data_IF_354448962930
#
_entry.id   IF_354448962930
#
_cell.length_a   1.000
_cell.length_b   1.000
_cell.length_c   1.000
_cell.angle_alpha   90.00
_cell.angle_beta   90.00
_cell.angle_gamma   90.00
#
_symmetry.space_group_name_H-M   'P 1'
#
loop_
_entity.id
_entity.type
_entity.pdbx_description
1 polymer ?
#
# COMPACT_ATOMS: atom_id res chain seq x y z
N UNK A 1 -14.19 0.44 11.62
CA UNK A 1 -14.22 1.93 11.79
C UNK A 1 -13.73 2.27 10.01
N UNK A 2 -13.61 3.18 9.16
CA UNK A 2 -12.88 3.37 8.01
C UNK A 2 -11.61 4.56 8.18
N UNK A 3 -10.67 3.31 7.43
CA UNK A 3 -9.60 4.21 7.80
C UNK A 3 -9.43 5.84 6.99
N UNK A 4 -9.08 6.69 7.48
CA UNK A 4 -8.90 8.04 7.24
C UNK A 4 -7.34 8.40 7.33
N UNK A 5 -7.62 9.44 5.94
CA UNK A 5 -6.54 10.31 5.61
C UNK A 5 -5.46 10.72 6.79
N UNK A 6 -6.11 11.71 8.11
CA UNK A 6 -6.09 11.80 9.16
C UNK A 6 -5.00 10.03 9.99
N UNK A 7 -5.60 9.66 9.89
CA UNK A 7 -5.28 8.48 10.63
C UNK A 7 -3.51 7.53 10.16
N UNK A 8 -3.46 8.49 8.73
CA UNK A 8 -2.33 7.93 8.29
C UNK A 8 -1.22 8.95 8.36
N UNK A 9 -1.24 10.10 8.35
CA UNK A 9 -0.60 11.53 8.85
C UNK A 9 -0.52 10.99 10.48
N UNK A 10 -1.24 10.76 11.18
CA UNK A 10 -1.21 10.72 12.55
C UNK A 10 -0.35 10.02 12.55
N UNK A 11 0.06 8.64 11.55
CA UNK A 11 1.11 7.36 11.98
C UNK A 11 -0.02 6.27 12.73
N UNK A 12 -1.28 6.31 13.44
CA UNK A 12 -2.13 5.30 13.67
C UNK A 12 -2.18 3.83 13.10
N UNK A 13 -1.97 3.59 12.12
CA UNK A 13 -2.10 2.75 11.13
C UNK A 13 -0.78 2.46 11.41
N UNK A 14 0.49 2.96 11.21
CA UNK A 14 1.92 2.32 11.62
C UNK A 14 2.22 2.22 12.72
N UNK A 15 1.70 2.55 13.52
CA UNK A 15 1.83 1.95 15.37
C UNK A 15 1.05 0.87 15.73
N UNK A 16 0.08 0.79 14.84
CA UNK A 16 -0.62 -0.49 15.02
C UNK A 16 -0.80 -1.49 14.59
N UNK A 17 0.55 -1.53 12.82
CA UNK A 17 0.71 -2.68 12.28
C UNK A 17 2.49 -3.08 13.70
N UNK A 18 2.75 -1.86 14.02
CA UNK A 18 4.62 -1.82 14.02
C UNK A 18 4.30 -3.06 15.51
N UNK A 19 2.84 -3.17 16.00
CA UNK A 19 2.70 -3.39 17.05
C UNK A 19 2.20 -5.01 17.21
N UNK A 20 1.38 -5.19 16.29
CA UNK A 20 0.97 -6.53 15.86
C UNK A 20 1.55 -7.32 14.66
N UNK A 21 2.73 -6.83 14.31
CA UNK A 21 3.91 -8.06 13.36
C UNK A 21 5.09 -8.09 14.32
N UNK A 22 5.79 -9.49 14.27
CA UNK A 22 6.59 -9.72 14.92
C UNK A 22 7.93 -8.72 14.23
N UNK A 23 9.08 -7.91 15.21
CA UNK A 23 10.12 -7.06 14.69
C UNK A 23 10.61 -7.89 13.62
N UNK A 24 10.76 -8.81 13.09
CA UNK A 24 11.31 -9.71 12.02
C UNK A 24 10.69 -9.39 10.61
N UNK A 25 9.32 -8.49 10.88
CA UNK A 25 8.55 -8.70 9.27
C UNK A 25 8.32 -6.94 9.41
N UNK A 26 8.19 -6.07 10.69
CA UNK A 26 8.59 -4.91 10.90
C UNK A 26 9.79 -3.86 10.46
N UNK A 27 9.96 -3.35 9.34
CA UNK A 27 10.69 -2.40 9.06
C UNK A 27 10.86 -1.26 10.19
N UNK A 28 11.72 -1.06 10.79
CA UNK A 28 11.98 0.25 11.10
C UNK A 28 12.09 1.52 10.96
N UNK A 29 11.58 2.94 11.45
CA UNK A 29 11.36 3.46 10.62
C UNK A 29 12.66 3.75 9.22
N UNK A 30 13.66 3.70 10.16
CA UNK A 30 14.68 4.15 9.25
C UNK A 30 14.86 3.39 7.82
N UNK A 31 14.77 1.74 7.80
CA UNK A 31 14.63 1.15 7.01
C UNK A 31 13.63 1.09 5.64
N UNK A 32 12.44 1.37 7.09
CA UNK A 32 11.78 2.02 5.48
C UNK A 32 11.67 3.11 4.71
N UNK A 33 12.05 4.17 5.28
CA UNK A 33 12.44 5.35 4.93
C UNK A 33 13.68 5.35 3.53
N UNK A 34 14.88 4.27 3.84
CA UNK A 34 15.78 3.81 3.47
C UNK A 34 14.93 2.99 2.04
N UNK A 35 14.31 1.80 2.38
CA UNK A 35 12.80 1.04 1.24
C UNK A 35 12.56 2.31 0.23
N UNK A 36 12.08 3.35 0.67
CA UNK A 36 11.05 4.12 0.04
C UNK A 36 12.20 4.99 -0.67
N UNK A 37 13.30 5.56 -0.51
CA UNK A 37 14.60 6.78 -0.81
C UNK A 37 15.10 5.41 -1.89
N UNK A 38 15.32 4.56 -1.76
CA UNK A 38 15.94 3.29 -2.80
C UNK A 38 14.65 3.13 -3.90
N UNK A 39 13.33 2.82 -3.48
CA UNK A 39 12.23 2.79 -4.48
C UNK A 39 12.13 4.06 -5.45
N UNK A 40 12.53 5.69 -4.79
CA UNK A 40 12.20 6.76 -5.48
C UNK A 40 13.19 7.01 -6.46
N UNK A 41 14.38 6.58 -5.86
CA UNK A 41 15.73 6.37 -7.23
C UNK A 41 15.88 5.47 -8.18
N UNK A 42 14.79 4.41 -8.36
CA UNK A 42 14.69 3.70 -8.93
C UNK A 42 14.09 4.34 -10.89
N UNK A 43 13.83 5.70 -10.27
CA UNK A 43 13.29 6.50 -12.09
C UNK A 43 13.54 7.75 -11.82
N UNK A 44 13.47 8.55 -13.00
CA UNK A 44 14.01 9.73 -12.92
C UNK A 44 13.33 10.95 -11.71
N UNK A 45 13.96 11.35 -11.30
CA UNK A 45 12.94 12.48 -10.22
C UNK A 45 11.74 12.98 -10.50
N UNK A 46 11.61 13.31 -11.85
CA UNK A 46 10.43 14.01 -12.53
C UNK A 46 9.57 13.50 -12.80
N UNK A 47 9.49 11.68 -13.19
CA UNK A 47 8.36 11.26 -13.14
C UNK A 47 7.34 10.65 -12.11
N UNK A 48 6.80 11.30 -13.28
CA UNK A 48 5.22 10.89 -12.30
C UNK A 48 4.80 9.18 -12.13
N UNK A 49 4.60 9.24 -11.08
CA UNK A 49 4.43 7.61 -10.63
C UNK A 49 2.60 6.92 -10.27
N UNK A 50 2.88 5.25 -10.31
CA UNK A 50 1.23 5.29 -11.30
C UNK A 50 1.21 3.80 -10.21
N UNK A 51 -0.35 3.88 -9.12
CA UNK A 51 -0.45 3.27 -7.83
C UNK A 51 -1.05 2.40 -8.48
N UNK A 52 -1.32 1.00 -8.12
CA UNK A 52 -2.04 0.26 -8.74
C UNK A 52 -2.90 -0.82 -7.86
N UNK A 53 -4.58 0.37 -7.72
CA UNK A 53 -5.07 -0.06 -6.85
C UNK A 53 -6.10 -1.43 -7.00
N UNK A 54 -5.94 -2.58 -6.15
CA UNK A 54 -6.40 -4.09 -6.14
C UNK A 54 -6.97 -4.76 -5.03
N UNK A 55 -7.38 -3.48 -3.93
CA UNK A 55 -7.47 -4.26 -3.01
C UNK A 55 -8.77 -2.96 -1.82
N UNK A 56 -8.40 -2.81 -0.88
CA UNK A 56 -9.25 -0.93 -0.46
C UNK A 56 -8.94 0.33 -1.26
N UNK A 57 -7.50 0.39 -1.57
CA UNK A 57 -7.46 1.87 -2.09
C UNK A 57 -8.81 1.73 -3.76
N UNK A 58 -9.35 0.63 -4.08
CA UNK A 58 -10.37 0.72 -5.08
C UNK A 58 -11.44 1.72 -4.69
N UNK A 59 -11.52 1.47 -3.37
CA UNK A 59 -13.08 2.22 -2.48
C UNK A 59 -12.64 3.13 -1.65
N UNK A 60 -10.91 3.35 -1.16
CA UNK A 60 -10.46 4.75 -0.48
C UNK A 60 -9.32 4.68 -0.80
N UNK A 61 -8.87 5.53 -1.67
CA UNK A 61 -7.55 5.75 -2.31
C UNK A 61 -6.34 6.58 -1.05
N UNK A 62 -6.95 7.42 -0.17
CA UNK A 62 -6.23 7.35 1.17
C UNK A 62 -5.13 8.95 0.60
N UNK A 63 -4.67 8.78 -0.69
CA UNK A 63 -3.99 9.76 -1.25
C UNK A 63 -4.18 10.81 -2.24
N UNK A 64 -4.00 11.89 -2.42
CA UNK A 64 -4.35 12.80 -3.69
C UNK A 64 -3.73 12.35 -4.96
N UNK A 65 -4.32 12.46 -5.98
CA UNK A 65 -4.40 11.78 -7.25
C UNK A 65 -4.56 12.87 -8.10
N UNK A 66 -3.86 12.87 -9.87
CA UNK A 66 -4.33 13.51 -10.75
C UNK A 66 -5.02 12.98 -11.62
N UNK A 67 -5.14 11.39 -11.86
CA UNK A 67 -5.81 10.78 -12.67
C UNK A 67 -6.08 9.50 -12.10
N UNK A 68 -6.84 8.97 -12.60
CA UNK A 68 -7.56 7.48 -12.19
C UNK A 68 -7.87 6.88 -13.76
N UNK A 69 -7.26 5.55 -14.25
CA UNK A 69 -7.97 4.61 -14.97
C UNK A 69 -7.90 3.29 -14.88
N UNK A 70 -8.90 2.79 -15.25
CA UNK A 70 -9.34 1.30 -15.27
C UNK A 70 -7.94 0.60 -15.69
N UNK A 71 -7.38 -0.48 -14.86
CA UNK A 71 -6.08 -1.29 -15.68
C UNK A 71 -6.41 -2.66 -15.46
N UNK A 72 -5.68 -3.35 -16.25
CA UNK A 72 -5.45 -4.92 -15.83
C UNK A 72 -4.16 -4.91 -15.85
N UNK A 73 -3.69 -5.57 -15.02
CA UNK A 73 -2.67 -6.44 -14.38
C UNK A 73 -2.41 -7.85 -14.34
N UNK A 74 -1.11 -8.26 -15.31
CA UNK A 74 -1.38 -9.59 -16.16
C UNK A 74 -0.36 -10.14 -15.69
N UNK A 75 -0.61 -11.21 -15.60
CA UNK A 75 0.46 -12.14 -14.56
C UNK A 75 0.13 -12.46 -13.32
N UNK A 76 -0.68 -11.85 -12.54
CA UNK A 76 -1.06 -11.55 -11.15
C UNK A 76 -2.42 -12.01 -10.84
N UNK A 77 -3.05 -12.73 -10.52
CA UNK A 77 -4.72 -12.52 -9.58
C UNK A 77 -4.72 -12.37 -8.51
N UNK A 78 -6.15 -11.34 -8.54
CA UNK A 78 -6.40 -11.43 -6.88
C UNK A 78 -6.56 -12.39 -6.06
N UNK A 79 -5.96 -12.77 -4.63
CA UNK A 79 -6.36 -13.91 -3.92
C UNK A 79 -6.22 -13.66 -2.07
N UNK A 80 -7.24 -13.90 -1.30
CA UNK A 80 -7.50 -14.00 -0.23
C UNK A 80 -6.08 -15.10 0.16
N UNK A 81 -5.09 -14.35 0.43
CA UNK A 81 -3.56 -14.99 0.41
C UNK A 81 -2.64 -14.22 1.56
N UNK A 82 -3.33 -13.51 2.08
CA UNK A 82 -2.30 -12.45 3.07
C UNK A 82 -2.92 -12.57 4.59
N UNK A 83 -2.17 -12.27 5.37
CA UNK A 83 -2.69 -12.59 6.78
C UNK A 83 -2.93 -11.05 7.44
N UNK A 84 -3.68 -10.34 7.96
CA UNK A 84 -3.82 -9.35 8.65
C UNK A 84 -3.55 -9.42 10.21
N UNK A 85 -3.04 -9.20 10.92
CA UNK A 85 -2.68 -9.50 12.13
C UNK A 85 -3.37 -8.14 13.01
N UNK A 86 -3.67 -6.90 12.59
CA UNK A 86 -4.28 -5.86 13.32
C UNK A 86 -5.18 -4.81 13.03
N UNK A 87 -5.99 -4.96 11.75
CA UNK A 87 -6.40 -4.31 10.77
C UNK A 87 -8.56 -5.02 10.22
N UNK A 88 -7.84 -6.59 10.06
CA UNK A 88 -9.12 -7.32 9.77
C UNK A 88 -8.79 -8.60 10.72
N UNK A 89 -8.16 -8.41 11.60
CA UNK A 89 -7.97 -9.72 12.28
C UNK A 89 -6.88 -9.15 13.46
N UNK A 90 -6.57 -9.94 14.14
CA UNK A 90 -5.58 -10.23 15.70
C UNK A 90 -4.45 -11.01 15.20
N UNK A 91 -3.50 -10.81 16.53
CA UNK A 91 -2.22 -11.32 16.31
C UNK A 91 -2.86 -13.08 16.85
N UNK A 92 -3.64 -13.23 17.35
CA UNK A 92 -3.81 -14.72 18.02
C UNK A 92 -5.17 -15.16 17.57
N UNK A 93 -5.63 -14.35 16.50
CA UNK A 93 -6.63 -14.98 15.58
C UNK A 93 -6.55 -14.23 14.32
N UNK A 94 -5.68 -14.06 13.21
CA UNK A 94 -5.07 -13.17 11.73
C UNK A 94 -6.56 -13.65 11.12
N UNK A 95 -6.52 -12.21 10.47
CA UNK A 95 -7.52 -11.93 9.49
C UNK A 95 -6.98 -12.68 8.19
N UNK A 96 -8.09 -13.38 7.23
CA UNK A 96 -7.37 -13.46 5.54
C UNK A 96 -7.70 -12.08 5.10
N UNK A 97 -6.64 -11.14 4.07
CA UNK A 97 -7.06 -10.34 3.12
C UNK A 97 -6.49 -10.68 2.13
N UNK A 98 -6.94 -9.99 1.09
CA UNK A 98 -6.57 -9.70 -0.79
C UNK A 98 -5.17 -9.73 -0.30
N UNK A 99 -4.44 -10.24 -1.09
CA UNK A 99 -3.14 -9.75 -1.90
C UNK A 99 -3.44 -10.06 -3.19
N UNK A 100 -2.17 -10.09 -4.39
CA UNK A 100 -1.55 -10.57 -5.73
C UNK A 100 -0.97 -11.75 -5.80
N UNK A 101 -1.29 -13.08 -6.10
CA UNK A 101 -0.81 -13.83 -5.97
C UNK A 101 -0.28 -13.94 -7.85
N UNK A 102 0.59 -15.03 -7.78
CA UNK A 102 1.58 -15.30 -9.25
C UNK A 102 0.39 -15.56 -9.85
N UNK A 103 -0.01 -15.35 -11.22
CA UNK A 103 -0.65 -16.09 -12.58
C UNK A 103 -2.02 -15.34 -12.28
N UNK A 104 -2.58 -15.69 -13.65
CA UNK A 104 -3.59 -15.03 -14.35
C UNK A 104 -4.18 -13.52 -14.35
N UNK A 105 -5.05 -13.09 -14.04
CA UNK A 105 -4.99 -11.29 -14.44
C UNK A 105 -5.68 -10.44 -13.18
N UNK A 106 -5.64 -9.56 -12.79
CA UNK A 106 -6.62 -8.85 -11.63
C UNK A 106 -7.00 -7.31 -12.55
N UNK A 107 -7.74 -7.28 -12.39
CA UNK A 107 -8.97 -5.56 -13.07
C UNK A 107 -8.23 -5.11 -11.65
N UNK A 108 -8.49 -3.41 -11.72
CA UNK A 108 -8.02 -2.85 -10.88
C UNK A 108 -8.08 -1.24 -11.25
N UNK A 109 -7.65 -0.23 -10.73
CA UNK A 109 -7.40 0.90 -11.11
C UNK A 109 -6.47 1.04 -10.90
N UNK A 110 -5.57 2.50 -11.44
CA UNK A 110 -4.42 2.73 -11.65
C UNK A 110 -4.14 4.73 -10.99
N UNK A 111 -4.21 5.13 -10.22
CA UNK A 111 -4.15 6.04 -9.63
C UNK A 111 -2.61 7.20 -10.23
N UNK A 112 -2.22 8.15 -11.12
CA UNK A 112 -1.82 9.25 -11.45
C UNK A 112 -1.41 9.75 -10.06
N UNK A 113 -0.24 9.73 -9.61
CA UNK A 113 0.29 10.49 -8.90
C UNK A 113 1.96 11.39 -8.86
N UNK A 114 1.75 12.69 -8.85
CA UNK A 114 2.99 13.47 -9.42
C UNK A 114 4.14 13.36 -8.64
N UNK A 115 5.06 13.09 -9.08
CA UNK A 115 6.32 13.14 -8.95
C UNK A 115 6.75 14.45 -7.69
N UNK A 116 6.11 15.47 -7.46
CA UNK A 116 6.43 16.48 -6.24
C UNK A 116 5.50 15.41 -5.60
N UNK A 117 4.93 15.57 -5.32
CA UNK A 117 4.02 14.39 -4.10
C UNK A 117 4.09 13.30 -3.71
N UNK A 118 5.58 12.67 -4.61
CA UNK A 118 5.80 11.00 -4.34
C UNK A 118 5.99 10.65 -3.24
N UNK A 119 6.83 11.55 -2.46
CA UNK A 119 7.77 11.29 -1.41
C UNK A 119 6.83 11.77 0.06
N UNK A 120 6.24 12.07 -0.45
CA UNK A 120 4.80 12.39 1.06
C UNK A 120 4.05 11.34 1.32
N UNK A 121 3.39 11.15 -0.06
CA UNK A 121 2.03 10.15 -0.28
C UNK A 121 2.81 8.47 -0.31
N UNK A 122 4.13 7.99 -0.16
CA UNK A 122 4.05 7.04 -0.54
C UNK A 122 5.09 6.96 1.03
N UNK A 123 5.43 7.83 1.42
CA UNK A 123 5.58 7.32 2.95
C UNK A 123 5.09 6.43 3.74
#
# INVERSE_FOLDING_TARGET
>A
MTLSRRDLEEGRMRALYAQAVDARHALTDEELAASLAGTLKSKPAESDWWVFAYGSLLWNPLFPFEDARRAMLCGRRRRFCLWSLASRGTANQPGLVLGLDRGGSCQGVVYRLPARSARAELA
#
